data_IF_111094287485
#
_entry.id   IF_111094287485
#
_cell.length_a   1.000
_cell.length_b   1.000
_cell.length_c   1.000
_cell.angle_alpha   90.00
_cell.angle_beta   90.00
_cell.angle_gamma   90.00
#
_symmetry.space_group_name_H-M   'P 1'
#
loop_
_entity.id
_entity.type
_entity.pdbx_description
1 polymer ?
#
# COMPACT_ATOMS: atom_id res chain seq x y z
N UNK A 1 3.10 15.19 -7.57
CA UNK A 1 3.63 14.10 -6.62
C UNK A 1 4.73 14.57 -5.40
N UNK A 2 4.40 14.39 -4.28
CA UNK A 2 5.36 14.51 -3.14
C UNK A 2 6.27 14.02 -3.11
N UNK A 3 7.34 13.75 -2.31
CA UNK A 3 8.45 13.04 -1.99
C UNK A 3 7.88 12.11 -1.40
N UNK A 4 7.21 11.75 -0.29
CA UNK A 4 6.53 11.22 0.58
C UNK A 4 5.61 10.16 -0.27
N UNK A 5 4.76 10.62 -1.10
CA UNK A 5 3.98 9.73 -2.06
C UNK A 5 4.75 8.46 -3.20
N UNK A 6 6.12 9.25 -3.76
CA UNK A 6 7.05 8.81 -4.42
C UNK A 6 7.43 7.43 -3.38
N UNK A 7 8.41 7.95 -2.22
CA UNK A 7 8.62 6.71 -1.26
C UNK A 7 7.47 5.46 -0.99
N UNK A 8 6.17 5.94 -1.04
CA UNK A 8 5.22 5.44 -0.57
C UNK A 8 5.13 4.34 -2.03
N UNK A 9 4.82 4.78 -2.92
CA UNK A 9 4.98 4.31 -4.09
C UNK A 9 6.03 3.39 -4.79
N UNK A 10 7.35 3.12 -4.71
CA UNK A 10 8.37 2.75 -4.89
C UNK A 10 8.51 1.34 -3.88
N UNK A 11 8.17 1.88 -2.32
CA UNK A 11 8.22 0.85 -1.07
C UNK A 11 7.29 -0.19 -1.98
N UNK A 12 6.07 0.35 -2.58
CA UNK A 12 4.97 -0.93 -2.78
C UNK A 12 5.67 -1.84 -3.96
N UNK A 13 5.92 -1.41 -4.56
CA UNK A 13 6.88 -2.15 -5.87
C UNK A 13 7.69 -2.90 -5.57
N UNK A 14 9.12 -2.26 -4.35
CA UNK A 14 9.69 -3.42 -4.16
C UNK A 14 9.36 -4.09 -3.25
N UNK A 15 8.66 -4.19 -2.19
CA UNK A 15 7.86 -5.09 -1.20
C UNK A 15 7.09 -5.98 -2.19
N UNK A 16 6.58 -5.38 -3.51
CA UNK A 16 5.70 -6.63 -4.44
C UNK A 16 6.51 -7.45 -5.06
N UNK A 17 7.74 -6.87 -5.19
CA UNK A 17 8.82 -7.39 -6.37
C UNK A 17 9.74 -8.58 -5.37
N UNK A 18 10.16 -7.96 -4.42
CA UNK A 18 11.37 -8.87 -3.92
C UNK A 18 10.58 -9.56 -2.47
N UNK A 19 9.66 -8.96 -2.36
CA UNK A 19 9.21 -9.20 -0.49
C UNK A 19 9.85 -8.19 0.69
N UNK A 20 8.70 -7.57 1.71
CA UNK A 20 9.14 -6.22 1.94
C UNK A 20 10.57 -7.20 3.14
N UNK A 21 10.38 -8.24 3.59
CA UNK A 21 11.28 -8.54 4.37
C UNK A 21 13.04 -8.51 3.81
N UNK A 22 13.10 -8.04 2.51
CA UNK A 22 14.42 -8.20 1.51
C UNK A 22 14.52 -6.80 1.31
N UNK A 23 13.33 -5.60 1.61
CA UNK A 23 13.90 -4.26 1.16
C UNK A 23 13.85 -3.44 2.31
N UNK A 24 15.04 -2.54 2.55
CA UNK A 24 15.26 -1.85 3.17
C UNK A 24 15.00 -0.37 3.15
N UNK A 25 15.31 0.90 4.21
CA UNK A 25 14.48 2.07 3.75
C UNK A 25 16.13 2.56 2.70
N UNK A 26 17.24 1.94 2.43
CA UNK A 26 18.13 2.24 2.25
C UNK A 26 18.20 2.00 0.94
N UNK A 27 17.47 0.78 0.40
CA UNK A 27 17.31 0.28 -1.08
C UNK A 27 16.08 0.96 -1.48
N UNK A 28 15.01 1.47 -0.76
CA UNK A 28 14.20 2.56 -1.29
C UNK A 28 14.96 3.98 -1.95
N UNK A 29 15.85 4.23 -1.09
CA UNK A 29 16.37 5.63 -1.28
C UNK A 29 17.45 5.14 -2.62
N UNK A 30 18.05 4.49 -2.51
CA UNK A 30 18.94 4.60 -3.80
C UNK A 30 17.70 3.88 -5.17
N UNK A 31 16.83 3.41 -4.75
CA UNK A 31 15.73 2.98 -6.39
C UNK A 31 15.49 5.03 -6.57
N UNK A 32 14.88 5.26 -5.81
CA UNK A 32 14.95 6.97 -5.71
C UNK A 32 15.76 7.52 -6.01
N UNK A 33 16.73 7.76 -6.80
CA UNK A 33 18.08 8.14 -6.41
C UNK A 33 18.08 9.55 -5.50
N UNK A 34 17.66 9.13 -4.52
CA UNK A 34 17.69 10.23 -3.16
C UNK A 34 18.72 9.90 -2.39
N UNK A 35 19.04 10.94 -1.12
CA UNK A 35 19.47 10.17 -0.05
C UNK A 35 19.23 9.45 1.31
N UNK A 36 19.51 8.77 1.95
CA UNK A 36 19.02 8.10 2.87
C UNK A 36 18.29 9.48 3.82
N UNK A 37 18.89 10.48 4.09
CA UNK A 37 18.93 11.17 4.59
C UNK A 37 17.56 12.39 4.41
N UNK A 38 17.40 11.92 3.40
CA UNK A 38 15.98 12.84 2.79
C UNK A 38 14.77 11.75 2.62
N UNK A 39 15.09 10.47 2.67
CA UNK A 39 14.20 9.38 3.26
C UNK A 39 13.73 9.44 4.50
N UNK A 40 14.71 9.55 5.72
CA UNK A 40 14.91 9.89 7.27
C UNK A 40 13.76 10.93 6.94
N UNK A 41 13.87 12.04 6.84
CA UNK A 41 13.18 13.30 6.69
C UNK A 41 11.39 13.22 6.62
N UNK A 42 11.31 12.19 5.99
CA UNK A 42 9.75 11.68 5.53
C UNK A 42 9.36 10.63 6.02
N UNK A 43 9.91 9.68 6.50
CA UNK A 43 9.69 8.29 7.73
C UNK A 43 10.84 7.79 8.45
N UNK A 44 10.90 7.86 9.59
CA UNK A 44 11.94 7.22 10.40
C UNK A 44 12.35 6.10 10.72
N UNK A 45 11.42 4.73 9.99
CA UNK A 45 11.57 3.74 10.38
C UNK A 45 10.84 2.96 8.88
N UNK A 46 11.12 1.82 8.71
CA UNK A 46 10.00 1.25 7.61
C UNK A 46 8.91 0.93 7.81
N UNK A 47 8.66 0.51 9.02
CA UNK A 47 7.26 0.41 9.54
C UNK A 47 6.28 1.53 9.44
N UNK A 48 7.13 2.94 9.71
CA UNK A 48 6.41 3.69 9.49
C UNK A 48 6.00 4.25 7.68
N UNK A 49 6.51 3.88 7.02
CA UNK A 49 5.97 3.36 5.92
C UNK A 49 5.17 2.64 4.96
N UNK A 50 5.34 1.15 6.20
CA UNK A 50 3.99 0.26 6.06
C UNK A 50 3.03 0.96 6.22
N UNK A 51 2.62 1.78 7.85
CA UNK A 51 1.58 1.79 8.12
C UNK A 51 1.34 3.28 6.89
N UNK A 52 2.23 3.66 6.63
CA UNK A 52 1.03 4.69 5.54
C UNK A 52 0.33 4.22 4.36
N UNK A 53 1.31 2.97 3.85
CA UNK A 53 0.78 1.87 2.52
C UNK A 53 -0.70 1.55 3.45
N UNK A 54 -0.46 1.37 4.16
CA UNK A 54 -1.61 0.97 5.07
C UNK A 54 -2.87 1.10 4.93
N UNK A 55 -2.85 3.10 5.37
CA UNK A 55 -3.62 4.46 5.46
C UNK A 55 -4.08 4.29 3.50
N UNK A 56 -3.04 4.32 2.51
CA UNK A 56 -3.58 4.29 1.16
C UNK A 56 -4.20 2.97 1.22
N UNK A 57 -4.35 1.95 1.51
CA UNK A 57 -5.12 0.60 0.90
C UNK A 57 -6.38 1.01 1.78
N UNK A 58 -6.62 0.88 2.93
CA UNK A 58 -7.63 1.06 3.70
C UNK A 58 -8.59 2.13 3.05
N UNK A 59 -8.05 3.48 2.38
CA UNK A 59 -8.58 4.20 1.64
C UNK A 59 -8.75 3.95 0.59
N UNK A 60 -7.95 3.37 -0.83
CA UNK A 60 -8.48 2.39 -1.73
C UNK A 60 -9.50 1.75 -1.72
N UNK A 61 -9.58 0.64 -0.46
CA UNK A 61 -10.50 -0.36 -0.21
C UNK A 61 -11.96 0.44 0.13
N UNK A 62 -11.75 1.49 0.73
CA UNK A 62 -13.58 2.61 0.73
C UNK A 62 -13.76 3.25 -0.19
N UNK A 63 -13.02 4.01 -0.59
CA UNK A 63 -13.34 4.58 -1.89
C UNK A 63 -13.24 4.19 -3.42
N UNK A 64 -12.48 3.28 -3.46
CA UNK A 64 -11.86 3.10 -4.90
C UNK A 64 -12.86 1.81 -5.19
N UNK A 65 -13.53 0.45 -4.24
CA UNK A 65 -13.96 -0.86 -4.49
C UNK A 65 -15.36 -0.66 -4.78
N UNK A 66 -16.13 0.33 -3.81
CA UNK A 66 -17.35 0.82 -3.76
C UNK A 66 -17.50 1.43 -5.41
N UNK A 67 -18.07 0.39 -6.36
CA UNK A 67 -18.82 0.85 -7.76
C UNK A 67 -19.35 2.35 -7.52
N UNK A 68 -19.04 3.24 -7.73
CA UNK A 68 -20.03 4.70 -8.40
C UNK A 68 -21.08 3.95 -8.98
N UNK A 69 -22.30 3.17 -8.24
CA UNK A 69 -23.35 3.24 -8.47
C UNK A 69 -24.18 4.17 -9.48
N UNK A 70 -24.29 4.30 -10.80
CA UNK A 70 -25.18 5.05 -10.98
C UNK A 70 -26.55 4.37 -11.85
N UNK A 71 -27.50 5.21 -11.91
CA UNK A 71 -29.06 4.31 -12.07
C UNK A 71 -28.86 3.83 -13.34
N UNK A 72 -28.07 3.51 -14.20
CA UNK A 72 -27.86 3.43 -15.75
C UNK A 72 -27.53 2.56 -15.82
N UNK A 73 -26.67 1.95 -14.85
CA UNK A 73 -25.63 1.13 -14.85
C UNK A 73 -26.60 -0.56 -14.67
N UNK A 74 -26.34 -1.57 -15.55
CA UNK A 74 -26.74 -2.84 -15.40
C UNK A 74 -26.94 -3.78 -13.87
N UNK A 75 -26.69 -4.57 -13.08
CA UNK A 75 -26.27 -4.96 -12.05
C UNK A 75 -25.29 -5.74 -12.40
N UNK A 76 -25.23 -6.69 -13.21
CA UNK A 76 -23.89 -7.55 -13.73
C UNK A 76 -22.75 -6.48 -14.08
N UNK A 77 -22.95 -5.66 -14.90
CA UNK A 77 -21.51 -4.37 -15.16
C UNK A 77 -21.01 -3.80 -13.72
N UNK A 78 -22.07 -4.01 -13.48
CA UNK A 78 -21.78 -3.28 -11.51
C UNK A 78 -20.85 -4.15 -11.08
N UNK A 79 -20.99 -5.37 -10.81
CA UNK A 79 -20.46 -6.60 -10.19
C UNK A 79 -18.74 -6.52 -11.13
N UNK A 80 -19.01 -6.78 -12.40
CA UNK A 80 -17.49 -7.01 -12.72
C UNK A 80 -16.49 -5.75 -12.50
N UNK A 81 -17.86 -4.63 -12.52
CA UNK A 81 -16.33 -3.31 -12.47
C UNK A 81 -15.93 -3.13 -10.94
N UNK A 82 -17.41 -3.90 -9.98
CA UNK A 82 -16.63 -4.18 -8.61
C UNK A 82 -15.34 -5.21 -8.31
N UNK A 83 -15.61 -6.17 -9.05
CA UNK A 83 -14.37 -7.30 -9.15
C UNK A 83 -13.38 -6.86 -9.38
N UNK A 84 -13.03 -6.08 -10.46
CA UNK A 84 -11.86 -5.74 -11.08
C UNK A 84 -11.07 -4.16 -10.31
N UNK A 85 -11.91 -3.76 -9.85
CA UNK A 85 -11.32 -2.79 -8.22
C UNK A 85 -11.05 -3.27 -7.50
N UNK A 86 -11.50 -4.62 -7.04
CA UNK A 86 -11.17 -5.40 -6.18
C UNK A 86 -10.26 -5.88 -6.11
N UNK A 87 -9.53 -6.54 -7.25
CA UNK A 87 -8.61 -7.09 -8.21
C UNK A 87 -7.55 -6.29 -8.19
N UNK A 88 -7.11 -5.17 -8.64
CA UNK A 88 -6.65 -4.16 -8.99
C UNK A 88 -5.96 -3.40 -7.40
N UNK A 89 -6.97 -3.48 -6.12
CA UNK A 89 -6.66 -3.29 -5.03
C UNK A 89 -5.64 -4.11 -4.33
N UNK A 90 -6.16 -5.28 -4.43
CA UNK A 90 -5.50 -6.76 -3.46
C UNK A 90 -4.02 -6.72 -4.76
N UNK A 91 -4.47 -6.78 -5.78
CA UNK A 91 -2.87 -6.61 -6.60
C UNK A 91 -2.30 -5.65 -6.12
N UNK A 92 -2.42 -4.48 -6.26
CA UNK A 92 -1.49 -3.26 -5.87
C UNK A 92 -0.74 -3.44 -4.56
N UNK A 93 -1.55 -4.09 -3.82
CA UNK A 93 -1.31 -4.36 -2.14
C UNK A 93 -0.64 -5.81 -1.78
N UNK A 94 -0.26 -6.37 -3.09
CA UNK A 94 -0.15 -7.82 -2.52
C UNK A 94 0.83 -8.47 -1.58
N UNK A 95 1.93 -7.71 -1.29
CA UNK A 95 3.14 -8.22 -0.28
C UNK A 95 2.64 -7.93 1.36
N UNK A 96 1.16 -7.43 1.36
CA UNK A 96 0.51 -7.40 2.55
C UNK A 96 -0.06 -9.30 2.92
N UNK A 97 -0.65 -8.98 1.92
CA UNK A 97 -1.13 -10.90 1.90
C UNK A 97 -0.34 -11.94 2.23
N UNK A 98 1.20 -11.52 1.60
CA UNK A 98 2.37 -12.68 2.15
C UNK A 98 2.58 -12.51 3.34
N UNK A 99 2.17 -11.56 3.89
CA UNK A 99 3.15 -11.67 5.17
C UNK A 99 2.72 -10.55 6.33
N UNK A 100 1.31 -10.52 6.14
CA UNK A 100 0.26 -9.83 7.00
C UNK A 100 0.50 -10.35 8.69
N UNK A 101 0.34 -11.34 9.41
CA UNK A 101 0.56 -11.84 10.49
C UNK A 101 1.98 -11.48 11.16
N UNK A 102 2.79 -10.88 10.49
CA UNK A 102 4.27 -10.57 10.60
C UNK A 102 4.70 -9.22 10.61
N UNK A 103 4.10 -8.70 10.02
CA UNK A 103 3.72 -6.92 9.69
C UNK A 103 2.67 -6.33 10.99
N UNK A 104 1.74 -7.10 11.59
CA UNK A 104 1.05 -6.99 12.88
C UNK A 104 1.63 -7.05 13.90
N UNK A 105 2.88 -7.59 13.68
CA UNK A 105 3.40 -8.37 15.00
C UNK A 105 4.06 -7.48 15.47
N UNK A 106 5.05 -6.89 14.18
CA UNK A 106 6.14 -5.86 14.50
C UNK A 106 5.59 -4.68 14.38
N UNK A 107 4.34 -4.21 14.68
CA UNK A 107 3.53 -2.89 14.52
C UNK A 107 2.34 -3.10 15.06
N UNK A 108 2.49 -2.43 16.31
CA UNK A 108 1.21 -2.47 17.39
C UNK A 108 -0.06 -1.47 16.61
N UNK A 109 0.39 -0.38 16.39
CA UNK A 109 -0.37 0.11 15.82
C UNK A 109 -1.13 -0.05 14.36
N UNK A 110 -0.32 -0.59 13.28
CA UNK A 110 -0.88 -1.15 12.78
C UNK A 110 -1.78 -2.10 13.09
N UNK A 111 -1.32 -3.12 13.67
CA UNK A 111 -2.47 -3.94 14.18
C UNK A 111 -3.81 -3.14 15.12
N UNK A 112 -3.81 -2.14 15.62
CA UNK A 112 -5.05 -1.71 15.86
C UNK A 112 -6.06 -1.08 15.24
N UNK A 113 -5.16 -0.56 13.62
CA UNK A 113 -5.88 -0.25 12.53
C UNK A 113 -6.66 -1.08 11.96
N UNK A 114 -6.13 -2.57 11.85
CA UNK A 114 -6.24 -3.79 11.05
C UNK A 114 -8.13 -4.26 11.74
N UNK A 115 -7.79 -4.20 12.93
CA UNK A 115 -8.53 -5.16 13.98
C UNK A 115 -9.88 -4.34 14.15
#
# INVERSE_FOLDING_TARGET
>A
MKTRDKIIQASIELFNEQGERNVTTNHIAAHLAISPGNLYYHFRNKEDIILSIYEEYARSLLLETLPKVSADLKPLDSLVLYMDSVFQTTMKFRFFYSNLPVLLDKNPVLREKYV
#
